data_IF_310853960503
#
_entry.id   IF_310853960503
#
_cell.length_a   1.000
_cell.length_b   1.000
_cell.length_c   1.000
_cell.angle_alpha   90.00
_cell.angle_beta   90.00
_cell.angle_gamma   90.00
#
_symmetry.space_group_name_H-M   'P 1'
#
loop_
_entity.id
_entity.type
_entity.pdbx_description
1 polymer ?
#
# COMPACT_ATOMS: atom_id res chain seq x y z
N UNK A 1 25.21 16.59 -10.14
CA UNK A 1 24.70 15.26 -11.00
C UNK A 1 23.70 15.07 -11.59
N UNK A 2 23.75 14.39 -12.66
CA UNK A 2 22.51 14.26 -13.63
C UNK A 2 21.04 13.76 -13.15
N UNK A 3 20.63 13.89 -13.73
CA UNK A 3 19.03 13.56 -13.09
C UNK A 3 19.18 11.61 -12.76
N UNK A 4 19.53 11.06 -13.71
CA UNK A 4 20.32 9.72 -14.44
C UNK A 4 20.86 9.32 -13.26
N UNK A 5 21.79 9.62 -13.18
CA UNK A 5 23.07 9.47 -11.82
C UNK A 5 21.96 9.63 -10.29
N UNK A 6 21.28 10.44 -10.25
CA UNK A 6 20.80 10.43 -8.97
C UNK A 6 19.36 9.48 -8.85
N UNK A 7 18.97 9.76 -10.17
CA UNK A 7 18.13 8.29 -10.25
C UNK A 7 18.64 6.67 -9.66
N UNK A 8 19.61 6.52 -10.39
CA UNK A 8 20.21 4.95 -10.63
C UNK A 8 21.28 5.11 -9.38
N UNK A 9 21.25 5.79 -8.39
CA UNK A 9 21.96 5.92 -7.06
C UNK A 9 21.50 5.56 -6.65
N UNK A 10 19.92 6.35 -6.16
CA UNK A 10 18.98 6.29 -4.93
C UNK A 10 18.13 4.61 -5.46
N UNK A 11 17.78 4.52 -6.61
CA UNK A 11 17.36 3.27 -6.59
C UNK A 11 18.44 1.87 -6.59
N UNK A 12 19.71 1.78 -6.88
CA UNK A 12 20.87 1.05 -6.24
C UNK A 12 21.00 1.24 -4.81
N UNK A 13 20.95 1.90 -4.03
CA UNK A 13 21.18 1.90 -2.64
C UNK A 13 19.70 1.61 -1.78
N UNK A 14 18.49 1.65 -2.18
CA UNK A 14 17.31 1.23 -2.11
C UNK A 14 17.12 0.19 -2.39
N UNK A 15 17.37 -0.55 -3.29
CA UNK A 15 17.36 -1.91 -3.45
C UNK A 15 18.44 -2.63 -3.06
N UNK A 16 19.57 -2.41 -2.56
CA UNK A 16 20.36 -3.33 -1.42
C UNK A 16 19.62 -2.86 -0.47
N UNK A 17 19.52 -2.01 0.38
CA UNK A 17 18.94 -1.94 1.58
C UNK A 17 17.50 -2.89 1.60
N UNK A 18 16.63 -2.53 0.62
CA UNK A 18 15.29 -3.63 0.72
C UNK A 18 15.88 -5.35 0.17
N UNK A 19 16.62 -5.58 -0.26
CA UNK A 19 16.79 -6.96 -0.30
C UNK A 19 17.16 -7.74 1.25
N UNK A 20 18.32 -6.96 1.56
CA UNK A 20 18.52 -7.11 3.05
C UNK A 20 17.60 -6.71 3.68
N UNK A 21 16.75 -5.94 4.32
CA UNK A 21 15.58 -6.20 4.48
C UNK A 21 14.46 -6.99 4.59
N UNK A 22 13.72 -7.94 3.67
CA UNK A 22 13.52 -8.80 3.66
C UNK A 22 13.89 -10.20 3.37
N UNK A 23 15.29 -10.65 3.11
CA UNK A 23 15.93 -11.16 3.75
C UNK A 23 16.37 -11.51 5.20
N UNK A 24 16.21 -10.38 5.58
CA UNK A 24 16.00 -10.88 7.53
C UNK A 24 14.48 -10.84 8.02
N UNK A 25 13.67 -10.02 7.09
CA UNK A 25 12.33 -10.24 8.03
C UNK A 25 11.43 -10.62 7.30
N UNK A 26 11.78 -12.30 6.07
CA UNK A 26 11.15 -13.19 5.76
C UNK A 26 9.67 -13.37 5.99
N UNK A 27 9.52 -13.17 6.93
CA UNK A 27 7.82 -14.12 7.88
C UNK A 27 7.22 -13.04 7.07
N UNK A 28 7.30 -11.60 6.92
CA UNK A 28 6.23 -10.38 6.25
C UNK A 28 5.44 -11.41 5.21
N UNK A 29 6.30 -12.10 4.17
CA UNK A 29 5.84 -13.39 2.80
C UNK A 29 4.01 -13.59 3.39
N UNK A 30 4.75 -15.06 4.30
CA UNK A 30 3.35 -15.43 4.79
C UNK A 30 2.48 -14.46 5.97
N UNK A 31 2.30 -12.75 5.89
CA UNK A 31 1.02 -12.21 6.13
C UNK A 31 0.39 -12.42 5.56
N UNK A 32 0.45 -12.54 4.06
CA UNK A 32 -0.21 -12.80 2.98
C UNK A 32 -1.78 -13.73 3.70
N UNK A 33 -1.23 -14.91 3.26
CA UNK A 33 -1.87 -16.11 3.40
C UNK A 33 -3.04 -16.01 4.74
N UNK A 34 -1.87 -15.46 5.81
CA UNK A 34 -3.01 -15.08 7.00
C UNK A 34 -3.86 -13.88 6.66
N UNK A 35 -3.58 -12.98 6.45
CA UNK A 35 -4.82 -12.03 6.01
C UNK A 35 -5.86 -12.13 5.29
N UNK A 36 -5.17 -13.37 4.21
CA UNK A 36 -6.31 -13.58 3.24
C UNK A 36 -7.36 -14.67 4.01
N UNK A 37 -6.60 -15.11 5.07
CA UNK A 37 -7.90 -16.34 5.66
C UNK A 37 -8.54 -15.71 6.35
N UNK A 38 -8.23 -14.63 7.09
CA UNK A 38 -8.75 -13.72 8.09
C UNK A 38 -9.43 -13.06 7.51
N UNK A 39 -9.30 -12.19 6.28
CA UNK A 39 -10.73 -11.50 5.35
C UNK A 39 -11.61 -12.48 5.00
N UNK A 40 -11.42 -13.74 4.41
CA UNK A 40 -12.17 -14.52 3.68
C UNK A 40 -13.23 -15.45 5.37
N UNK A 41 -12.45 -14.86 6.27
CA UNK A 41 -13.03 -15.51 7.60
C UNK A 41 -14.41 -14.70 8.21
N UNK A 42 -13.78 -13.33 8.08
CA UNK A 42 -14.48 -12.47 8.17
C UNK A 42 -15.80 -12.06 7.14
N UNK A 43 -15.64 -11.80 6.32
CA UNK A 43 -16.17 -11.97 5.17
C UNK A 43 -17.70 -13.03 5.16
N UNK A 44 -17.30 -14.07 5.90
CA UNK A 44 -17.99 -15.47 5.86
C UNK A 44 -18.91 -15.03 6.86
N UNK A 45 -18.30 -14.87 7.89
CA UNK A 45 -19.33 -14.21 8.79
C UNK A 45 -20.60 -13.03 9.10
N UNK A 46 -19.53 -12.48 8.05
CA UNK A 46 -20.49 -11.18 8.32
C UNK A 46 -21.61 -11.54 7.08
N UNK A 47 -21.20 -12.06 6.72
CA UNK A 47 -22.48 -12.51 5.55
C UNK A 47 -23.76 -13.74 5.76
N UNK A 48 -22.92 -14.05 6.80
CA UNK A 48 -24.04 -14.96 7.96
C UNK A 48 -25.00 -14.70 8.72
N UNK A 49 -24.35 -13.62 9.39
CA UNK A 49 -24.67 -12.90 11.14
C UNK A 49 -25.77 -11.66 10.46
N UNK A 50 -25.04 -10.90 9.56
CA UNK A 50 -25.73 -9.38 9.28
C UNK A 50 -26.33 -9.31 8.15
N UNK A 51 -27.53 -10.31 8.62
CA UNK A 51 -28.50 -10.39 7.08
C UNK A 51 -29.62 -9.48 7.73
N UNK A 52 -30.35 -9.03 6.31
CA UNK A 52 -31.62 -8.25 6.48
C UNK A 52 -31.23 -7.18 7.01
N UNK A 53 -32.17 -6.60 8.02
CA UNK A 53 -31.89 -4.96 8.36
C UNK A 53 -30.69 -4.87 9.01
N UNK A 54 -29.90 -5.59 9.72
CA UNK A 54 -28.59 -5.77 9.91
C UNK A 54 -27.43 -5.26 9.18
N UNK A 55 -28.08 -5.77 8.13
CA UNK A 55 -26.86 -5.76 6.84
C UNK A 55 -25.91 -4.09 6.83
N UNK A 56 -26.54 -2.91 7.28
CA UNK A 56 -26.02 -1.67 7.18
C UNK A 56 -24.93 -1.35 8.19
N UNK A 57 -24.64 -2.47 9.30
CA UNK A 57 -23.44 -2.50 10.25
C UNK A 57 -22.66 -3.93 9.25
N UNK A 58 -22.86 -4.47 8.63
CA UNK A 58 -21.91 -5.04 7.53
C UNK A 58 -20.25 -4.32 7.05
N UNK A 59 -20.69 -3.20 6.42
CA UNK A 59 -20.12 -2.76 5.62
C UNK A 59 -18.83 -1.91 6.80
N UNK A 60 -19.58 -1.44 7.85
CA UNK A 60 -18.69 -0.56 9.14
C UNK A 60 -17.44 -1.96 10.10
N UNK A 61 -18.32 -2.89 9.96
CA UNK A 61 -17.55 -4.13 10.50
C UNK A 61 -16.12 -4.56 9.60
N UNK A 62 -16.51 -4.87 8.56
CA UNK A 62 -15.60 -4.66 7.13
C UNK A 62 -14.54 -3.98 7.46
N UNK A 63 -15.03 -2.71 6.99
CA UNK A 63 -14.00 -1.54 7.00
C UNK A 63 -12.99 -0.99 8.22
N UNK A 64 -13.53 -1.48 9.65
CA UNK A 64 -13.23 -1.98 10.46
C UNK A 64 -11.81 -2.72 10.55
N UNK A 65 -12.23 -3.61 10.10
CA UNK A 65 -11.41 -5.23 10.02
C UNK A 65 -10.14 -4.99 8.67
N UNK A 66 -10.70 -4.21 7.64
CA UNK A 66 -9.31 -4.05 6.75
C UNK A 66 -8.85 -3.05 7.23
N UNK A 67 -8.77 -1.67 7.63
CA UNK A 67 -8.31 -0.92 8.56
C UNK A 67 -7.34 -1.35 9.57
N UNK A 68 -7.65 -2.19 10.30
CA UNK A 68 -7.20 -3.27 11.18
C UNK A 68 -5.96 -4.10 10.69
N UNK A 69 -6.27 -4.69 9.60
CA UNK A 69 -5.53 -5.62 8.91
C UNK A 69 -4.21 -5.05 8.17
N UNK A 70 -4.59 -3.85 7.62
CA UNK A 70 -3.50 -2.85 6.47
C UNK A 70 -3.02 -1.94 8.12
N UNK A 71 -3.46 -1.65 9.30
CA UNK A 71 -2.27 -1.02 10.19
C UNK A 71 -1.09 -1.94 10.39
N UNK A 72 -2.20 -3.33 10.82
CA UNK A 72 -0.87 -4.28 11.12
C UNK A 72 -0.02 -4.43 9.94
N UNK A 73 0.10 -4.09 8.92
CA UNK A 73 1.01 -4.81 7.51
C UNK A 73 1.62 -3.15 7.83
N UNK A 74 1.22 -2.45 7.88
CA UNK A 74 2.18 -0.89 8.10
C UNK A 74 2.73 -0.64 9.53
N UNK A 75 2.40 -1.03 10.31
CA UNK A 75 3.12 -0.89 11.67
C UNK A 75 4.76 -2.39 11.10
N UNK A 76 4.21 -3.52 10.56
CA UNK A 76 5.24 -4.66 10.16
C UNK A 76 6.32 -3.81 9.32
N UNK A 77 5.41 -3.42 8.32
CA UNK A 77 6.41 -2.22 7.20
C UNK A 77 7.93 -1.75 8.17
N UNK A 78 6.69 -0.70 8.63
CA UNK A 78 7.33 0.80 9.95
C UNK A 78 8.84 0.39 10.23
N UNK A 79 8.37 -0.91 11.07
CA UNK A 79 10.01 -1.19 12.02
C UNK A 79 10.54 -2.58 10.63
N UNK A 80 10.55 -2.87 9.73
CA UNK A 80 11.19 -3.32 8.67
C UNK A 80 11.95 -1.80 8.18
N UNK A 81 11.71 -0.66 7.99
CA UNK A 81 12.21 0.28 7.41
C UNK A 81 12.94 0.91 8.38
N UNK A 82 12.24 0.86 9.67
CA UNK A 82 13.47 2.17 10.47
C UNK A 82 14.35 1.25 11.56
N UNK A 83 13.95 -0.39 12.01
CA UNK A 83 14.63 -1.05 12.95
C UNK A 83 15.16 -2.22 12.15
N UNK A 84 14.88 -2.56 11.02
CA UNK A 84 15.47 -3.75 10.23
C UNK A 84 15.08 -4.97 11.31
N UNK A 85 13.88 -4.80 11.93
CA UNK A 85 13.59 -6.47 12.24
C UNK A 85 11.85 -6.57 12.35
N UNK A 86 11.10 -7.43 12.14
CA UNK A 86 10.03 -7.91 13.15
C UNK A 86 9.96 -8.77 14.06
N UNK A 87 9.18 -8.81 15.09
CA UNK A 87 9.09 -9.20 16.66
C UNK A 87 7.29 -9.61 16.32
N UNK A 88 6.80 -10.96 16.88
CA UNK A 88 5.92 -11.26 17.17
C UNK A 88 4.72 -10.39 17.85
N UNK A 89 5.49 -9.34 18.72
CA UNK A 89 4.64 -8.46 19.45
C UNK A 89 4.58 -7.48 18.57
N UNK A 90 5.26 -7.09 17.84
CA UNK A 90 4.80 -5.99 16.90
C UNK A 90 3.94 -7.07 16.00
N UNK A 91 3.22 -7.85 15.41
CA UNK A 91 2.09 -8.63 14.72
C UNK A 91 0.87 -8.12 15.85
N UNK A 92 0.83 -8.42 17.35
CA UNK A 92 0.05 -7.99 17.94
C UNK A 92 -0.62 -6.47 17.95
N UNK A 93 0.35 -5.74 18.82
CA UNK A 93 0.26 -4.26 18.76
C UNK A 93 0.36 -3.60 17.44
N UNK A 94 0.65 -4.36 16.00
CA UNK A 94 0.23 -3.63 14.81
C UNK A 94 -0.75 -3.35 14.26
N UNK A 95 -2.19 -4.31 14.83
CA UNK A 95 -3.53 -4.45 14.55
C UNK A 95 -4.04 -3.02 15.19
N UNK A 96 -3.91 -2.30 16.16
CA UNK A 96 -4.83 -1.14 16.62
C UNK A 96 -3.68 0.05 16.22
N UNK A 97 -2.41 0.13 16.24
CA UNK A 97 -1.35 0.88 16.29
C UNK A 97 -1.73 2.47 14.94
N UNK A 98 -1.93 1.92 13.83
CA UNK A 98 -2.63 3.24 12.94
C UNK A 98 -3.96 2.46 12.59
N UNK A 99 -4.56 2.07 13.43
CA UNK A 99 -5.97 1.62 13.39
C UNK A 99 -6.95 3.15 12.84
N UNK A 100 -6.90 3.83 13.64
CA UNK A 100 -7.78 5.28 13.76
C UNK A 100 -7.21 6.19 12.50
N UNK A 101 -5.90 6.03 11.96
CA UNK A 101 -5.57 6.95 10.92
C UNK A 101 -6.31 6.19 9.41
N UNK A 102 -6.17 4.67 9.42
CA UNK A 102 -6.41 4.42 8.49
C UNK A 102 -7.84 4.19 8.05
N UNK A 103 -8.33 4.09 9.31
CA UNK A 103 -9.72 4.30 9.35
C UNK A 103 -10.74 5.41 8.95
N UNK A 104 -9.95 6.57 9.34
CA UNK A 104 -10.20 7.92 9.02
C UNK A 104 -9.94 7.98 7.60
N UNK A 105 -8.84 7.67 6.98
CA UNK A 105 -9.17 7.85 5.21
C UNK A 105 -10.09 7.00 4.86
N UNK A 106 -10.68 5.66 4.88
CA UNK A 106 -11.42 4.88 4.69
C UNK A 106 -12.81 5.78 4.76
N UNK A 107 -13.30 6.49 5.94
CA UNK A 107 -14.46 6.86 6.44
C UNK A 107 -14.60 8.05 4.99
N UNK A 108 -13.28 8.74 4.88
CA UNK A 108 -13.15 10.56 4.07
C UNK A 108 -13.34 9.64 2.53
N UNK A 109 -12.94 8.52 2.43
CA UNK A 109 -13.12 8.08 1.09
C UNK A 109 -14.79 7.77 0.83
N UNK A 110 -15.04 6.82 1.59
CA UNK A 110 -16.39 6.49 1.93
C UNK A 110 -17.63 8.06 1.58
N UNK A 111 -17.42 9.16 2.33
CA UNK A 111 -17.98 10.22 1.99
C UNK A 111 -17.81 10.70 0.61
N UNK A 112 -15.98 10.75 0.43
CA UNK A 112 -16.09 11.51 -1.30
C UNK A 112 -16.86 10.43 -1.99
N UNK A 113 -17.15 9.16 -2.12
CA UNK A 113 -18.01 8.04 -3.06
C UNK A 113 -19.60 8.66 -3.20
N UNK A 114 -20.07 9.36 -2.30
CA UNK A 114 -21.52 10.00 -2.04
C UNK A 114 -21.30 10.80 -2.84
N UNK A 115 -20.64 11.87 -2.40
CA UNK A 115 -20.68 13.40 -3.19
C UNK A 115 -20.17 12.91 -4.57
N UNK A 116 -19.27 11.78 -4.97
CA UNK A 116 -19.38 11.29 -6.71
C UNK A 116 -20.77 11.12 -7.38
N UNK A 117 -21.26 10.27 -5.94
CA UNK A 117 -22.35 9.48 -6.52
C UNK A 117 -23.94 10.64 -6.99
N UNK A 118 -23.84 11.55 -6.34
CA UNK A 118 -24.44 12.91 -6.39
C UNK A 118 -24.35 13.60 -7.56
N UNK A 119 -22.97 14.22 -7.77
CA UNK A 119 -22.50 15.05 -9.03
C UNK A 119 -22.84 14.13 -10.28
N UNK A 120 -22.83 12.64 -10.41
CA UNK A 120 -22.93 11.70 -11.64
C UNK A 120 -24.04 12.49 -12.01
N UNK A 121 -25.05 12.03 -11.21
CA UNK A 121 -26.62 12.73 -11.38
C UNK A 121 -26.71 14.13 -11.84
N UNK A 122 -25.97 14.73 -11.95
CA UNK A 122 -25.70 15.97 -12.04
C UNK A 122 -25.14 16.14 -13.96
N UNK A 123 -23.82 15.66 -13.88
CA UNK A 123 -23.68 16.13 -14.95
C UNK A 123 -23.72 15.49 -16.50
N UNK A 124 -24.40 14.33 -16.62
CA UNK A 124 -24.71 13.77 -17.76
C UNK A 124 -23.45 12.98 -18.38
N UNK A 125 -22.38 12.69 -17.68
CA UNK A 125 -20.96 11.77 -17.82
C UNK A 125 -21.41 10.42 -17.37
N UNK A 126 -20.72 9.91 -18.73
CA UNK A 126 -20.53 7.85 -18.96
C UNK A 126 -20.41 7.67 -17.79
N UNK A 127 -20.82 7.21 -16.77
CA UNK A 127 -20.37 6.71 -15.17
C UNK A 127 -18.85 6.16 -15.40
N UNK A 128 -18.83 5.56 -16.37
CA UNK A 128 -17.67 4.53 -16.75
C UNK A 128 -16.23 5.37 -16.84
N UNK A 129 -16.29 6.86 -17.95
CA UNK A 129 -15.74 6.84 -18.18
C UNK A 129 -15.12 8.14 -16.60
N UNK A 130 -16.22 8.67 -16.09
CA UNK A 130 -15.89 9.03 -14.49
C UNK A 130 -15.38 8.62 -14.05
N UNK A 131 -15.55 6.77 -13.43
CA UNK A 131 -15.13 6.31 -12.42
C UNK A 131 -13.52 5.74 -13.35
N UNK A 132 -13.19 5.67 -14.71
CA UNK A 132 -12.04 5.79 -15.08
C UNK A 132 -11.30 6.67 -14.40
N UNK A 133 -11.43 7.99 -14.65
CA UNK A 133 -10.41 9.45 -14.57
C UNK A 133 -10.89 9.10 -13.16
N UNK A 134 -11.36 9.13 -11.82
CA UNK A 134 -11.27 9.21 -10.49
C UNK A 134 -10.52 8.05 -10.10
N UNK A 135 -10.41 7.05 -10.95
CA UNK A 135 -9.41 6.03 -10.19
C UNK A 135 -8.42 5.80 -10.73
N UNK A 136 -7.70 6.24 -11.64
CA UNK A 136 -6.43 6.60 -12.38
C UNK A 136 -6.16 8.04 -11.52
N UNK A 137 -6.78 8.95 -10.89
CA UNK A 137 -6.16 10.28 -10.31
C UNK A 137 -5.74 9.51 -9.34
N UNK A 138 -6.48 8.90 -8.26
CA UNK A 138 -6.43 8.29 -7.05
C UNK A 138 -4.62 7.50 -6.88
N UNK A 139 -4.87 6.49 -8.02
CA UNK A 139 -4.25 5.33 -8.45
C UNK A 139 -2.80 6.16 -8.13
N UNK A 140 -2.77 7.43 -8.89
CA UNK A 140 -1.78 7.97 -9.21
C UNK A 140 -1.14 9.02 -8.24
N UNK A 141 -2.14 10.10 -7.98
CA UNK A 141 -1.80 11.46 -7.09
C UNK A 141 -1.93 10.81 -5.78
N UNK A 142 -2.37 9.55 -4.93
CA UNK A 142 -2.37 9.29 -3.70
C UNK A 142 -1.46 7.72 -3.40
N UNK A 143 -0.69 7.60 -4.67
CA UNK A 143 -0.13 6.62 -4.40
C UNK A 143 1.14 6.46 -3.24
N UNK A 144 1.69 7.95 -2.90
CA UNK A 144 2.31 7.55 -1.73
C UNK A 144 1.63 8.05 -0.57
N UNK A 145 0.12 7.96 -0.37
CA UNK A 145 -0.59 8.11 0.65
C UNK A 145 -0.48 6.81 1.72
N UNK A 146 0.19 5.56 1.53
CA UNK A 146 0.07 4.02 2.34
C UNK A 146 1.71 4.69 2.96
N UNK A 147 2.64 5.10 2.40
CA UNK A 147 4.18 5.27 2.84
C UNK A 147 3.74 6.39 4.16
N UNK A 148 3.29 7.54 3.56
CA UNK A 148 3.01 8.44 4.38
C UNK A 148 2.33 8.03 5.82
N UNK A 149 1.45 7.53 5.66
CA UNK A 149 0.24 7.03 7.17
C UNK A 149 1.37 6.72 7.86
N UNK A 150 2.05 5.36 7.59
CA UNK A 150 3.24 4.74 8.80
C UNK A 150 4.18 5.28 8.19
N UNK A 151 4.61 6.14 7.69
CA UNK A 151 6.48 6.40 8.61
C UNK A 151 6.35 8.62 8.44
N UNK A 152 5.30 8.97 8.05
CA UNK A 152 4.69 10.16 8.49
C UNK A 152 4.14 10.25 10.07
N UNK A 153 4.36 11.06 11.22
CA UNK A 153 3.76 11.35 12.07
C UNK A 153 2.56 12.68 11.93
N UNK A 154 1.95 12.52 11.10
CA UNK A 154 0.24 13.33 10.23
C UNK A 154 -0.39 13.06 10.52
N UNK A 155 -1.47 13.76 10.85
CA UNK A 155 -3.06 13.97 10.67
C UNK A 155 -3.50 13.26 9.28
N UNK A 156 -4.72 12.60 9.66
CA UNK A 156 -5.28 12.09 8.06
C UNK A 156 -5.18 13.14 6.86
N UNK A 157 -5.83 13.59 7.17
CA UNK A 157 -6.17 14.79 6.03
C UNK A 157 -4.85 15.44 5.76
N UNK A 158 -3.92 15.83 6.55
CA UNK A 158 -2.63 16.44 6.26
C UNK A 158 -1.92 15.67 5.95
N UNK A 159 -1.92 14.07 5.93
CA UNK A 159 -1.40 12.69 5.21
C UNK A 159 -1.88 13.01 3.77
N UNK A 160 -2.94 13.18 3.18
CA UNK A 160 -3.50 13.27 2.06
C UNK A 160 -2.69 14.55 0.95
N UNK A 161 -2.58 15.79 1.63
CA UNK A 161 -1.84 16.98 1.79
C UNK A 161 -0.73 16.70 1.07
N UNK A 162 0.26 16.20 2.10
CA UNK A 162 1.22 15.80 2.00
C UNK A 162 1.69 14.93 1.01
N UNK A 163 0.66 13.63 0.94
CA UNK A 163 1.44 12.80 -0.61
C UNK A 163 1.01 13.35 -2.00
N UNK A 164 0.14 14.07 -1.74
CA UNK A 164 0.17 15.04 -3.27
C UNK A 164 1.83 15.83 -3.63
N UNK A 165 1.32 16.33 -2.44
CA UNK A 165 3.33 17.61 -2.43
C UNK A 165 4.30 16.56 -2.62
N UNK A 166 4.75 15.43 -1.97
CA UNK A 166 5.34 14.54 -2.61
C UNK A 166 5.67 14.04 -3.90
N UNK A 167 4.56 13.97 -4.31
CA UNK A 167 4.23 13.32 -5.45
C UNK A 167 4.97 14.27 -6.76
N UNK A 168 4.62 15.74 -6.34
CA UNK A 168 4.75 16.88 -7.42
C UNK A 168 6.21 17.09 -7.24
N UNK A 169 6.92 16.67 -5.93
CA UNK A 169 7.93 17.07 -6.22
C UNK A 169 9.55 15.93 -6.69
N UNK A 170 8.85 14.35 -6.32
CA UNK A 170 9.50 13.26 -6.95
C UNK A 170 8.38 12.38 -7.81
N UNK A 171 7.55 12.73 -8.61
CA UNK A 171 7.22 12.45 -9.56
C UNK A 171 7.74 11.03 -10.36
N UNK A 172 9.24 11.82 -10.74
CA UNK A 172 10.14 10.76 -11.72
C UNK A 172 10.79 9.66 -10.73
N UNK A 173 10.93 10.11 -9.75
CA UNK A 173 12.35 8.78 -8.95
C UNK A 173 10.84 8.33 -7.88
N UNK A 174 9.58 8.90 -8.14
CA UNK A 174 8.65 7.44 -7.18
C UNK A 174 8.03 6.95 -8.11
N UNK A 175 7.27 7.27 -9.19
CA UNK A 175 6.53 6.44 -10.00
C UNK A 175 7.23 5.34 -10.39
N UNK A 176 8.07 5.94 -11.73
CA UNK A 176 9.42 4.88 -12.48
C UNK A 176 9.54 3.70 -12.30
N UNK A 177 9.91 4.13 -11.22
CA UNK A 177 10.69 2.86 -10.58
C UNK A 177 9.84 1.78 -9.66
N UNK A 178 9.03 2.31 -9.49
CA UNK A 178 7.51 1.87 -8.94
C UNK A 178 6.84 0.68 -10.23
N UNK A 179 6.53 1.84 -11.33
CA UNK A 179 5.37 1.31 -11.92
C UNK A 179 6.71 0.11 -12.92
N UNK A 180 7.84 -0.46 -13.35
CA UNK A 180 8.88 -1.31 -13.33
C UNK A 180 8.67 -2.54 -12.47
N UNK A 181 8.70 -1.94 -11.34
CA UNK A 181 8.30 -3.14 -10.19
C UNK A 181 7.27 -3.69 -10.32
N UNK A 182 6.01 -2.95 -10.61
CA UNK A 182 4.30 -3.88 -11.04
C UNK A 182 4.57 -4.36 -12.09
N UNK A 183 5.30 -3.97 -12.80
CA UNK A 183 5.52 -4.41 -14.55
C UNK A 183 5.77 -6.15 -14.26
N UNK A 184 6.92 -5.92 -13.36
CA UNK A 184 7.74 -7.56 -13.02
C UNK A 184 6.43 -7.96 -12.49
N UNK A 185 6.52 -7.78 -11.54
CA UNK A 185 4.92 -8.30 -10.22
C UNK A 185 3.89 -8.77 -11.76
N UNK A 186 3.56 -7.92 -12.46
CA UNK A 186 2.48 -8.30 -13.35
C UNK A 186 2.98 -9.59 -13.92
N UNK A 187 3.75 -9.53 -14.44
CA UNK A 187 4.91 -10.55 -16.11
C UNK A 187 4.96 -11.78 -15.15
N UNK A 188 5.10 -11.90 -13.99
CA UNK A 188 4.96 -13.00 -12.78
C UNK A 188 3.67 -13.70 -12.66
N UNK A 189 2.70 -12.76 -12.31
CA UNK A 189 1.48 -13.60 -11.69
C UNK A 189 0.24 -13.09 -12.42
N UNK A 190 0.48 -12.31 -13.33
CA UNK A 190 -0.31 -12.04 -14.12
C UNK A 190 -1.30 -11.38 -14.18
N UNK A 191 -1.51 -10.43 -12.58
CA UNK A 191 -2.10 -9.90 -11.73
C UNK A 191 -1.97 -8.49 -11.66
N UNK A 192 -2.66 -7.82 -11.75
CA UNK A 192 -2.55 -5.83 -11.58
C UNK A 192 -2.91 -5.79 -10.27
N UNK A 193 -2.14 -5.06 -9.45
CA UNK A 193 -2.25 -4.29 -8.27
C UNK A 193 -3.08 -3.17 -8.48
N UNK A 194 -4.31 -3.02 -7.92
CA UNK A 194 -5.34 -2.02 -8.36
C UNK A 194 -5.57 -0.96 -6.80
N UNK A 195 -5.19 -2.02 -5.81
CA UNK A 195 -5.44 -1.21 -4.59
C UNK A 195 -4.58 -0.34 -3.77
N UNK A 196 -4.35 0.94 -3.53
CA UNK A 196 -3.38 1.34 -3.25
C UNK A 196 -2.99 1.14 -1.83
N UNK A 197 -3.78 0.49 -0.58
CA UNK A 197 -3.77 -0.53 0.53
C UNK A 197 -3.43 -1.82 0.32
N UNK A 198 -3.17 -2.28 -0.30
CA UNK A 198 -2.74 -3.88 -1.10
C UNK A 198 -2.33 -4.33 0.45
N UNK A 199 -2.37 -5.18 1.26
CA UNK A 199 -1.43 -5.72 2.09
C UNK A 199 -1.07 -7.35 1.12
N UNK A 200 -1.90 -7.27 0.85
CA UNK A 200 -1.30 -9.32 0.28
C UNK A 200 -1.46 -9.22 -1.66
N UNK A 201 -1.00 -10.12 -2.33
CA UNK A 201 -1.73 -10.46 -3.43
C UNK A 201 -2.96 -11.51 -3.28
N UNK A 202 -4.08 -11.41 -4.04
CA UNK A 202 -4.89 -12.26 -4.78
C UNK A 202 -4.73 -13.43 -4.33
N UNK A 203 -5.60 -14.25 -3.37
CA UNK A 203 -4.92 -15.79 -3.65
C UNK A 203 -5.83 -16.29 -4.73
N UNK A 204 -5.91 -16.89 -5.90
CA UNK A 204 -6.40 -18.05 -6.50
C UNK A 204 -6.60 -19.47 -5.36
N UNK A 205 -7.58 -19.95 -4.93
CA UNK A 205 -7.48 -20.90 -5.01
C UNK A 205 -7.57 -22.08 -5.22
N UNK A 206 -6.51 -22.43 -5.50
CA UNK A 206 -6.52 -23.90 -6.55
C UNK A 206 -5.78 -25.02 -5.52
N UNK A 207 -6.45 -26.45 -6.19
CA UNK A 207 -5.54 -27.45 -5.22
C UNK A 207 -4.32 -27.78 -6.34
N UNK A 208 -4.46 -26.93 -6.91
CA UNK A 208 -3.05 -27.46 -7.49
C UNK A 208 -1.73 -26.53 -6.91
N UNK A 209 -0.69 -27.41 -6.66
CA UNK A 209 0.32 -27.40 -5.94
C UNK A 209 1.24 -26.17 -7.00
N UNK A 210 1.27 -26.06 -8.15
CA UNK A 210 1.39 -25.17 -8.88
C UNK A 210 0.98 -23.71 -8.39
N UNK A 211 0.07 -23.88 -8.73
CA UNK A 211 -0.63 -22.57 -7.55
C UNK A 211 -0.11 -21.89 -6.86
N UNK A 212 -0.01 -22.87 -5.62
CA UNK A 212 0.81 -22.08 -4.13
C UNK A 212 2.14 -21.74 -4.45
N UNK A 213 3.04 -22.35 -5.18
CA UNK A 213 4.31 -21.72 -5.71
C UNK A 213 4.20 -20.43 -6.11
N UNK A 214 3.39 -20.01 -7.23
CA UNK A 214 3.25 -18.96 -8.28
C UNK A 214 2.81 -17.80 -6.97
N UNK A 215 2.00 -18.14 -6.17
CA UNK A 215 1.50 -17.96 -4.82
C UNK A 215 2.53 -17.01 -4.15
N UNK A 216 3.17 -18.06 -3.79
CA UNK A 216 4.41 -17.40 -2.60
C UNK A 216 5.44 -16.68 -3.05
N UNK A 217 6.01 -17.44 -4.35
CA UNK A 217 6.28 -16.29 -5.28
C UNK A 217 6.44 -14.91 -6.02
N UNK A 218 5.07 -14.69 -6.33
CA UNK A 218 4.14 -13.44 -6.58
C UNK A 218 4.03 -12.60 -5.09
N UNK A 219 3.58 -13.17 -3.79
CA UNK A 219 3.81 -12.63 -2.94
C UNK A 219 5.25 -12.14 -2.14
N UNK A 220 6.24 -13.28 -2.28
CA UNK A 220 7.53 -12.49 -2.18
C UNK A 220 7.66 -11.21 -2.97
N UNK A 221 7.63 -11.33 -4.37
CA UNK A 221 8.24 -10.08 -4.93
C UNK A 221 7.28 -8.90 -4.43
N UNK A 222 5.97 -9.35 -4.11
CA UNK A 222 4.91 -7.94 -3.54
C UNK A 222 5.62 -7.70 -2.20
N UNK A 223 6.08 -8.37 -1.21
CA UNK A 223 6.70 -7.96 0.19
C UNK A 223 7.86 -7.28 -0.09
N UNK A 224 8.68 -7.70 -1.47
CA UNK A 224 9.54 -7.22 -1.88
C UNK A 224 9.26 -5.37 -2.45
N UNK A 225 8.55 -5.06 -3.10
CA UNK A 225 7.96 -3.87 -3.57
C UNK A 225 7.87 -3.27 -2.76
N UNK A 226 6.79 -3.56 -1.12
CA UNK A 226 6.08 -2.75 -0.50
C UNK A 226 7.55 -2.62 0.71
N UNK A 227 8.21 -3.23 0.78
CA UNK A 227 9.79 -2.82 1.66
C UNK A 227 10.19 -1.71 0.93
N UNK A 228 10.78 -1.95 -0.57
CA UNK A 228 11.29 -1.13 -1.34
C UNK A 228 10.75 0.33 -1.56
N UNK A 229 9.38 0.40 -1.46
CA UNK A 229 8.19 1.71 -1.68
C UNK A 229 8.91 2.61 -0.06
N UNK A 230 8.75 1.72 0.70
CA UNK A 230 9.07 2.79 2.15
C UNK A 230 10.35 2.83 2.18
N UNK A 231 11.14 2.31 1.88
CA UNK A 231 13.24 2.90 1.89
C UNK A 231 12.82 3.79 0.75
N UNK A 232 12.65 3.39 -0.17
CA UNK A 232 12.87 5.07 -0.89
C UNK A 232 11.77 5.79 -0.74
N UNK A 233 10.65 6.21 -0.53
CA UNK A 233 10.07 7.10 0.38
C UNK A 233 10.30 7.78 1.76
N UNK A 234 11.28 6.70 2.20
CA UNK A 234 12.16 7.58 3.86
C UNK A 234 13.54 8.53 2.89
N UNK A 235 13.75 8.05 2.05
CA UNK A 235 15.33 8.33 1.07
C UNK A 235 14.53 10.24 0.83
N UNK A 236 13.25 10.16 -0.37
CA UNK A 236 13.12 10.62 -0.93
C UNK A 236 12.44 11.61 -0.19
N UNK A 237 11.53 11.66 0.91
CA UNK A 237 10.99 12.86 2.16
C UNK A 237 11.65 13.14 3.02
N UNK A 238 13.14 12.54 2.95
CA UNK A 238 14.00 13.70 3.91
C UNK A 238 14.99 14.11 3.01
N UNK A 239 15.64 14.00 1.90
CA UNK A 239 16.53 14.53 0.94
C UNK A 239 16.17 15.22 -0.02
N UNK A 240 16.14 16.42 -0.77
CA UNK A 240 16.35 17.09 -2.11
C UNK A 240 17.44 16.56 -2.85
N UNK A 241 17.17 16.73 -4.24
CA UNK A 241 18.19 16.30 -5.17
C UNK A 241 19.29 17.05 -4.79
N UNK A 242 19.51 18.52 -4.94
CA UNK A 242 20.10 19.54 -4.14
C UNK A 242 21.27 18.52 -2.69
N UNK A 243 20.64 18.29 -2.07
CA UNK A 243 21.06 17.95 -1.01
C UNK A 243 21.89 16.61 -0.67
N UNK A 244 21.56 15.69 -1.60
CA UNK A 244 21.85 14.82 -2.33
C UNK A 244 23.19 14.64 -3.16
N UNK A 245 23.29 15.87 -3.92
CA UNK A 245 23.95 16.07 -5.15
C UNK A 245 25.37 16.84 -4.04
N UNK A 246 25.46 17.35 -3.00
CA UNK A 246 26.19 17.75 -2.06
C UNK A 246 27.21 17.00 -1.32
N UNK A 247 26.02 15.69 -0.32
CA UNK A 247 26.59 14.58 -0.23
C UNK A 247 27.28 13.72 -0.31
N UNK A 248 27.00 13.44 -2.18
CA UNK A 248 27.74 12.28 -2.96
C UNK A 248 29.40 13.45 -3.33
N UNK A 249 29.57 14.29 -3.22
CA UNK A 249 30.55 14.98 -3.82
C UNK A 249 31.81 14.87 -2.48
N UNK A 250 31.49 14.54 -0.95
CA UNK A 250 32.20 14.66 -0.14
C UNK A 250 32.22 12.75 0.34
#
# INVERSE_FOLDING_TARGET
>A
MDIIKDFLMINRQTLKKSINSLIKNWPIIFTGIVYTTINIAIISFVMTVFRGVLSIFAGIILAIVSASLISNYFYLLFNIINYNKITLQDFKDGFKQYLRKVYMIFFLAWIGSFLLDAVRGLMGFDPYVLNLIITFSILILLNALPETLYLKVLDPMDSIMYSFDFLKENWFNWLFPNAILYTILYLVTGRIVTNIFATHMSIGFGFDGMAWIRYLIGQGIFSFIMIYRGHLYKLLSTSTRRKRMFMSKF
#
